data_IF_433477200738
#
_entry.id   IF_433477200738
#
_cell.length_a   1.000
_cell.length_b   1.000
_cell.length_c   1.000
_cell.angle_alpha   90.00
_cell.angle_beta   90.00
_cell.angle_gamma   90.00
#
_symmetry.space_group_name_H-M   'P 1'
#
loop_
_entity.id
_entity.type
_entity.pdbx_description
1 polymer ?
#
# COMPACT_ATOMS: atom_id res chain seq x y z
N UNK A 1 -37.58 19.38 35.63
CA UNK A 1 -36.47 18.77 35.30
C UNK A 1 -36.80 18.58 34.10
N UNK A 2 -35.71 19.35 32.71
CA UNK A 2 -35.83 18.54 31.29
C UNK A 2 -35.31 17.25 30.88
N UNK A 3 -35.71 16.77 30.45
CA UNK A 3 -35.50 15.61 29.89
C UNK A 3 -34.68 16.08 28.32
N UNK A 4 -33.45 14.95 27.89
CA UNK A 4 -32.69 15.35 26.42
C UNK A 4 -33.75 15.05 25.84
N UNK A 5 -34.72 13.72 25.78
CA UNK A 5 -36.00 14.19 24.80
C UNK A 5 -36.93 15.05 24.68
N UNK A 6 -36.81 16.37 25.17
CA UNK A 6 -37.45 17.64 25.56
C UNK A 6 -37.06 18.37 24.48
N UNK A 7 -35.39 17.79 23.61
CA UNK A 7 -35.16 18.77 22.98
C UNK A 7 -35.46 18.79 21.40
N UNK A 8 -35.22 19.71 20.82
CA UNK A 8 -35.52 19.67 19.36
C UNK A 8 -34.49 18.97 18.20
N UNK A 9 -35.49 17.55 17.54
CA UNK A 9 -34.45 16.97 16.54
C UNK A 9 -32.79 17.37 16.46
N UNK A 10 -32.89 18.81 15.85
CA UNK A 10 -32.01 19.80 15.23
C UNK A 10 -30.84 19.23 15.99
N UNK A 11 -31.03 20.18 17.44
CA UNK A 11 -30.21 19.86 18.98
C UNK A 11 -29.74 18.36 18.97
N UNK A 12 -30.26 17.54 19.21
CA UNK A 12 -30.49 16.15 19.39
C UNK A 12 -29.31 15.87 18.48
N UNK A 13 -29.87 16.13 16.97
CA UNK A 13 -28.38 15.57 15.72
C UNK A 13 -27.30 16.71 16.09
N UNK A 14 -27.53 17.62 16.42
CA UNK A 14 -25.80 18.58 16.77
C UNK A 14 -25.01 18.07 17.96
N UNK A 15 -25.81 17.31 19.22
CA UNK A 15 -25.30 16.61 19.84
C UNK A 15 -24.77 15.52 19.68
N UNK A 16 -25.15 14.86 18.82
CA UNK A 16 -24.69 13.67 18.02
C UNK A 16 -23.81 13.31 17.05
N UNK A 17 -23.72 14.83 16.11
CA UNK A 17 -22.85 14.62 15.08
C UNK A 17 -21.47 14.99 16.25
N UNK A 18 -21.48 15.46 17.52
CA UNK A 18 -20.17 15.97 18.16
C UNK A 18 -19.41 14.98 18.84
N UNK A 19 -20.05 13.73 18.53
CA UNK A 19 -19.69 12.36 19.21
C UNK A 19 -18.16 11.71 18.88
N UNK A 20 -17.91 10.71 19.36
CA UNK A 20 -16.97 9.94 18.38
C UNK A 20 -18.61 8.72 17.55
N UNK A 21 -17.99 8.00 16.47
CA UNK A 21 -19.40 7.47 15.80
C UNK A 21 -19.67 6.38 16.79
N UNK A 22 -18.87 5.53 17.18
CA UNK A 22 -19.10 4.44 18.18
C UNK A 22 -20.36 4.92 19.40
N UNK A 23 -19.83 6.12 19.95
CA UNK A 23 -20.49 7.16 20.63
C UNK A 23 -21.74 7.39 20.06
N UNK A 24 -21.90 8.06 19.00
CA UNK A 24 -22.89 8.17 18.30
C UNK A 24 -24.08 7.03 18.16
N UNK A 25 -23.13 5.87 17.71
CA UNK A 25 -24.26 4.18 17.53
C UNK A 25 -24.83 4.04 18.59
N UNK A 26 -24.10 4.00 19.88
CA UNK A 26 -24.84 3.41 21.08
C UNK A 26 -25.84 4.56 21.29
N UNK A 27 -25.23 6.02 21.36
CA UNK A 27 -26.73 7.17 21.46
C UNK A 27 -27.74 6.35 21.06
N UNK A 28 -28.09 6.44 19.81
CA UNK A 28 -29.31 5.71 18.62
C UNK A 28 -29.59 4.66 19.40
N UNK A 29 -28.83 3.81 20.30
CA UNK A 29 -29.55 2.37 20.72
C UNK A 29 -30.31 2.55 22.03
N UNK A 30 -30.08 3.92 22.96
CA UNK A 30 -31.10 4.03 23.73
C UNK A 30 -32.24 4.27 23.99
N UNK A 31 -33.01 4.89 22.92
CA UNK A 31 -34.14 5.62 22.67
C UNK A 31 -34.76 5.50 21.47
N UNK A 32 -35.94 4.86 21.11
CA UNK A 32 -36.55 4.96 19.72
C UNK A 32 -36.49 6.35 19.07
N UNK A 33 -36.63 7.21 19.95
CA UNK A 33 -37.13 8.88 19.65
C UNK A 33 -35.47 9.69 19.19
N UNK A 34 -34.58 8.54 20.36
CA UNK A 34 -32.80 9.30 19.68
C UNK A 34 -32.88 8.17 18.57
N UNK A 35 -33.10 7.31 18.29
CA UNK A 35 -32.67 6.35 16.93
C UNK A 35 -33.73 7.33 15.72
N UNK A 36 -34.38 7.49 15.83
CA UNK A 36 -35.39 8.30 14.74
C UNK A 36 -34.88 9.87 14.66
N UNK A 37 -34.50 10.18 15.68
CA UNK A 37 -33.77 11.65 15.40
C UNK A 37 -32.31 11.74 14.71
N UNK A 38 -31.29 10.44 15.28
CA UNK A 38 -30.22 10.68 15.30
C UNK A 38 -29.40 9.51 13.72
N UNK A 39 -30.31 8.54 13.79
CA UNK A 39 -29.98 7.74 12.58
C UNK A 39 -30.34 8.10 11.16
N UNK A 40 -29.57 9.00 11.03
CA UNK A 40 -29.48 9.96 9.90
C UNK A 40 -28.71 9.84 9.44
N UNK A 41 -28.20 10.37 7.91
CA UNK A 41 -27.02 10.34 7.00
C UNK A 41 -26.01 11.67 7.48
N UNK A 42 -26.75 12.61 7.31
CA UNK A 42 -26.00 13.91 7.81
C UNK A 42 -24.81 14.02 9.29
N UNK A 43 -26.10 13.31 10.35
CA UNK A 43 -24.95 13.56 11.72
C UNK A 43 -23.60 12.23 11.06
N UNK A 44 -24.06 11.03 10.55
CA UNK A 44 -22.42 10.67 10.33
C UNK A 44 -21.83 10.91 9.51
N UNK A 45 -22.04 11.40 8.56
CA UNK A 45 -21.77 12.91 7.50
C UNK A 45 -20.84 13.42 7.74
N UNK A 46 -21.24 14.40 8.93
CA UNK A 46 -20.48 15.45 9.48
C UNK A 46 -19.59 14.74 10.55
N UNK A 47 -19.36 13.87 10.99
CA UNK A 47 -18.37 12.78 11.87
C UNK A 47 -17.67 12.21 10.78
N UNK A 48 -17.66 11.89 9.49
CA UNK A 48 -16.63 11.51 8.23
C UNK A 48 -15.88 12.47 8.08
N UNK A 49 -16.66 13.83 7.94
CA UNK A 49 -16.20 14.93 7.72
C UNK A 49 -15.00 15.89 8.46
N UNK A 50 -15.72 15.70 10.09
CA UNK A 50 -15.08 16.69 10.75
C UNK A 50 -14.24 15.79 11.68
N UNK A 51 -12.92 15.77 11.57
CA UNK A 51 -12.09 15.12 13.16
C UNK A 51 -12.47 15.29 14.23
N UNK A 52 -13.66 14.78 15.01
CA UNK A 52 -14.50 14.51 16.32
C UNK A 52 -13.54 14.20 16.81
N UNK A 53 -12.31 14.59 17.51
CA UNK A 53 -11.37 13.74 18.15
C UNK A 53 -11.74 14.12 19.99
N UNK A 54 -11.67 13.37 20.89
CA UNK A 54 -11.87 13.63 21.96
C UNK A 54 -11.07 15.10 22.67
N UNK A 55 -10.23 15.52 22.12
CA UNK A 55 -9.29 16.63 22.98
C UNK A 55 -9.41 17.77 21.98
N UNK A 56 -10.48 17.90 20.84
CA UNK A 56 -11.11 19.07 20.62
C UNK A 56 -12.70 19.82 20.90
N UNK A 57 -13.28 19.10 22.22
CA UNK A 57 -14.30 19.63 22.84
C UNK A 57 -14.05 21.21 22.82
N UNK A 58 -13.00 21.71 23.22
CA UNK A 58 -12.79 23.21 23.50
C UNK A 58 -12.91 24.27 22.19
N UNK A 59 -13.52 24.05 21.17
CA UNK A 59 -13.80 24.28 19.48
C UNK A 59 -12.85 25.41 19.30
N UNK A 60 -11.23 24.88 19.06
CA UNK A 60 -10.44 25.67 18.45
C UNK A 60 -10.58 24.96 17.18
N UNK A 61 -11.02 26.62 16.50
CA UNK A 61 -11.52 26.97 15.19
C UNK A 61 -10.15 26.17 14.14
N UNK A 62 -10.48 25.77 13.07
CA UNK A 62 -9.32 25.07 12.77
C UNK A 62 -9.61 23.59 12.77
N UNK A 63 -10.57 22.52 12.56
CA UNK A 63 -10.53 21.55 12.35
C UNK A 63 -10.44 21.20 10.93
N UNK A 64 -9.10 20.16 10.50
CA UNK A 64 -9.43 20.02 8.98
C UNK A 64 -10.54 19.40 8.57
N UNK A 65 -11.33 19.83 7.48
CA UNK A 65 -12.24 19.14 6.85
C UNK A 65 -11.81 18.17 5.72
N UNK A 66 -12.72 17.21 5.88
CA UNK A 66 -12.05 16.65 4.40
C UNK A 66 -13.13 16.93 2.54
N UNK A 67 -12.33 18.41 2.69
CA UNK A 67 -12.94 18.71 1.22
C UNK A 67 -13.38 17.36 0.27
N UNK A 68 -12.87 16.79 -0.40
CA UNK A 68 -12.54 15.84 -1.36
C UNK A 68 -13.81 14.69 -0.49
N UNK A 69 -14.13 14.17 0.54
CA UNK A 69 -15.04 13.23 0.95
C UNK A 69 -16.50 13.93 0.64
N UNK A 70 -17.00 15.17 0.58
CA UNK A 70 -17.85 15.35 0.42
C UNK A 70 -19.40 15.13 -0.57
N UNK A 71 -18.24 14.74 -2.25
CA UNK A 71 -18.97 14.27 -3.18
C UNK A 71 -19.25 12.68 -2.89
N UNK A 72 -17.95 11.88 -2.19
CA UNK A 72 -18.08 10.28 -2.10
C UNK A 72 -19.42 10.32 -1.11
N UNK A 73 -19.85 11.29 0.02
CA UNK A 73 -20.33 10.49 1.12
C UNK A 73 -21.60 11.66 0.31
N UNK A 74 -22.16 12.45 -0.16
CA UNK A 74 -23.19 12.36 -0.48
C UNK A 74 -23.73 11.61 -1.48
N UNK A 75 -23.25 10.79 -2.44
CA UNK A 75 -23.15 9.05 -3.10
C UNK A 75 -23.53 8.17 -1.84
N UNK A 76 -23.02 8.23 -1.11
CA UNK A 76 -23.14 7.27 0.29
C UNK A 76 -23.93 6.40 0.54
N UNK A 77 -24.58 5.05 0.91
CA UNK A 77 -25.64 4.97 1.67
C UNK A 77 -25.35 5.46 3.05
N UNK A 78 -26.61 5.71 3.64
CA UNK A 78 -26.55 5.18 5.31
C UNK A 78 -25.13 4.80 5.89
N UNK A 79 -25.50 3.34 5.89
CA UNK A 79 -24.55 2.45 6.20
C UNK A 79 -22.79 3.01 5.32
N UNK A 80 -22.74 3.10 4.52
CA UNK A 80 -21.63 3.32 3.84
C UNK A 80 -20.88 4.66 4.68
N UNK A 81 -21.84 5.62 5.07
CA UNK A 81 -21.79 6.67 5.71
C UNK A 81 -20.93 6.28 7.09
N UNK A 82 -21.92 5.68 8.19
CA UNK A 82 -21.34 5.00 9.26
C UNK A 82 -19.88 4.12 9.49
N UNK A 83 -20.00 3.59 8.45
CA UNK A 83 -18.54 2.75 8.13
C UNK A 83 -17.32 4.02 7.91
N UNK A 84 -17.34 5.11 7.16
CA UNK A 84 -16.13 5.81 7.05
C UNK A 84 -16.10 6.43 8.10
N UNK A 85 -17.34 6.76 8.93
CA UNK A 85 -17.17 7.67 10.19
C UNK A 85 -16.77 6.98 11.71
N UNK A 86 -16.83 5.57 11.23
CA UNK A 86 -16.16 4.76 12.16
C UNK A 86 -14.64 4.57 12.38
N UNK A 87 -14.22 4.20 11.03
CA UNK A 87 -12.99 3.87 10.16
C UNK A 87 -12.14 5.50 10.50
N UNK A 88 -12.43 6.48 10.58
CA UNK A 88 -12.28 7.57 10.68
C UNK A 88 -11.85 7.83 12.48
N UNK A 89 -12.81 7.67 13.52
CA UNK A 89 -12.32 7.11 14.77
C UNK A 89 -11.70 6.40 14.77
N UNK A 90 -11.30 5.40 14.44
CA UNK A 90 -10.73 4.31 14.56
C UNK A 90 -8.96 5.46 14.09
N UNK A 91 -9.32 5.88 13.33
CA UNK A 91 -8.00 6.29 12.61
C UNK A 91 -7.53 7.47 14.00
N UNK A 92 -8.34 7.93 14.70
CA UNK A 92 -7.89 9.08 15.34
C UNK A 92 -7.40 8.35 16.71
N UNK A 93 -8.14 7.21 17.42
CA UNK A 93 -8.07 6.48 18.46
C UNK A 93 -6.77 6.28 17.85
N UNK A 94 -6.31 5.71 17.31
CA UNK A 94 -5.51 4.57 16.90
C UNK A 94 -3.55 5.61 17.00
N UNK A 95 -4.10 6.99 16.30
CA UNK A 95 -3.44 7.57 16.40
C UNK A 95 -2.69 8.50 17.61
N UNK A 96 -3.98 8.26 18.43
CA UNK A 96 -3.18 8.88 19.87
C UNK A 96 -2.26 7.89 20.63
N UNK A 97 -2.58 6.48 20.64
CA UNK A 97 -1.98 5.65 21.14
C UNK A 97 -0.26 5.80 21.24
N UNK A 98 0.05 5.66 22.07
CA UNK A 98 1.94 5.95 22.13
C UNK A 98 2.30 4.31 22.07
N UNK A 99 2.99 3.83 20.58
CA UNK A 99 4.11 2.82 20.66
C UNK A 99 4.33 2.42 21.85
N UNK A 100 4.08 1.00 21.92
CA UNK A 100 3.86 -0.35 21.07
C UNK A 100 3.05 -1.03 21.02
N UNK A 101 1.49 -0.53 21.24
CA UNK A 101 0.24 -0.83 21.99
C UNK A 101 -0.88 -2.31 20.88
N UNK A 102 0.06 -2.01 19.26
CA UNK A 102 -0.61 -2.65 18.28
C UNK A 102 -0.40 -4.26 19.00
N UNK A 103 0.43 -4.76 19.29
CA UNK A 103 0.43 -5.87 20.14
C UNK A 103 0.04 -6.08 21.44
N UNK A 104 -0.68 -6.95 21.69
CA UNK A 104 -0.78 -7.71 23.09
C UNK A 104 -0.07 -8.71 23.05
N UNK A 105 0.46 -8.65 24.30
CA UNK A 105 1.43 -10.22 24.47
C UNK A 105 0.04 -10.57 25.33
N UNK A 106 -0.54 -11.55 24.81
CA UNK A 106 -1.15 -12.64 25.56
C UNK A 106 -0.27 -13.24 26.75
N UNK A 107 -0.56 -14.07 27.29
CA UNK A 107 -0.11 -14.70 29.02
C UNK A 107 0.29 -15.89 28.48
N UNK A 108 0.43 -15.80 26.80
CA UNK A 108 1.16 -17.72 26.42
C UNK A 108 2.09 -17.12 25.44
N UNK A 109 2.53 -15.62 24.98
CA UNK A 109 3.79 -15.27 24.74
C UNK A 109 3.36 -15.20 22.67
N UNK A 110 2.13 -15.25 22.87
CA UNK A 110 1.09 -15.27 21.56
C UNK A 110 0.57 -13.35 21.08
N UNK A 111 1.93 -13.14 20.49
CA UNK A 111 1.02 -11.50 19.87
C UNK A 111 -0.09 -11.98 18.94
N UNK A 112 -1.50 -10.60 19.66
CA UNK A 112 -2.27 -10.77 19.25
C UNK A 112 -2.42 -9.21 18.84
N UNK A 113 -2.44 -9.10 17.59
CA UNK A 113 -2.25 -8.18 16.94
C UNK A 113 -4.04 -7.90 16.40
N UNK A 114 -4.33 -6.43 17.34
CA UNK A 114 -5.76 -6.23 17.30
C UNK A 114 -5.57 -5.85 15.18
N UNK A 115 -6.50 -6.59 14.28
CA UNK A 115 -6.80 -6.45 12.83
C UNK A 115 -7.41 -6.07 12.42
N UNK A 116 -8.16 -4.89 12.32
CA UNK A 116 -8.50 -4.29 12.03
C UNK A 116 -7.71 -3.06 11.10
N UNK A 117 -6.64 -2.88 10.89
CA UNK A 117 -6.08 -1.67 10.47
C UNK A 117 -6.10 -2.02 8.83
N UNK A 118 -5.80 -3.02 8.41
CA UNK A 118 -5.69 -4.04 7.16
C UNK A 118 -7.42 -3.77 6.38
N UNK A 119 -8.57 -3.49 6.91
CA UNK A 119 -9.73 -3.21 6.67
C UNK A 119 -10.23 -1.78 6.45
N UNK A 120 -9.27 -1.03 7.50
CA UNK A 120 -10.05 0.62 6.80
C UNK A 120 -8.92 1.40 6.47
N UNK A 121 -7.33 1.29 6.92
CA UNK A 121 -6.58 2.35 6.84
C UNK A 121 -6.16 2.10 5.12
N UNK A 122 -6.09 1.16 4.62
CA UNK A 122 -5.67 1.53 3.48
C UNK A 122 -6.94 2.18 2.52
N UNK A 123 -7.95 2.46 2.96
CA UNK A 123 -9.06 3.01 1.99
C UNK A 123 -8.77 4.48 2.39
N UNK A 124 -8.93 4.52 4.18
CA UNK A 124 -8.97 6.05 3.99
C UNK A 124 -7.42 6.73 3.99
N UNK A 125 -6.40 6.31 3.60
CA UNK A 125 -5.11 6.34 2.40
C UNK A 125 -4.94 6.59 1.25
N UNK A 126 -5.59 5.91 0.02
CA UNK A 126 -6.55 5.83 -1.15
C UNK A 126 -7.07 7.07 -1.52
N UNK A 127 -8.10 7.39 -0.06
CA UNK A 127 -9.10 8.55 -0.13
C UNK A 127 -8.80 9.83 0.33
N UNK A 128 -7.28 9.96 0.79
CA UNK A 128 -6.23 11.09 1.14
C UNK A 128 -7.20 11.61 2.46
N UNK A 129 -7.75 10.59 3.08
CA UNK A 129 -8.77 11.27 4.58
C UNK A 129 -7.20 11.77 5.47
N UNK A 130 -7.73 13.40 5.98
CA UNK A 130 -7.19 13.74 7.29
C UNK A 130 -6.85 13.19 7.96
N UNK A 131 -7.92 12.48 8.32
CA UNK A 131 -7.47 11.78 9.77
C UNK A 131 -6.15 10.66 9.64
N UNK A 132 -5.27 10.21 8.46
CA UNK A 132 -4.47 9.33 8.50
C UNK A 132 -3.36 10.41 8.58
N UNK A 133 -3.02 11.74 9.00
CA UNK A 133 -1.73 12.69 8.42
C UNK A 133 -0.84 12.34 9.82
N UNK A 134 -1.63 12.00 11.12
CA UNK A 134 -1.10 11.56 12.34
C UNK A 134 -0.31 10.79 12.51
N UNK A 135 -0.75 9.02 11.46
CA UNK A 135 0.26 8.00 11.60
C UNK A 135 1.42 8.40 10.84
N UNK A 136 2.28 7.28 11.79
CA UNK A 136 3.98 7.10 11.50
C UNK A 136 3.71 5.64 10.75
N UNK A 137 5.06 5.50 9.58
CA UNK A 137 5.11 4.39 9.27
C UNK A 137 5.79 3.22 10.03
N UNK A 138 6.59 3.71 11.14
CA UNK A 138 7.19 2.84 12.54
C UNK A 138 6.13 1.93 12.86
N UNK A 139 5.36 2.23 13.21
CA UNK A 139 3.79 1.70 13.67
C UNK A 139 3.54 0.58 12.86
N UNK A 140 3.38 0.51 11.43
CA UNK A 140 3.09 -0.68 10.38
C UNK A 140 4.48 -0.87 10.27
N UNK A 141 5.62 -0.79 10.40
CA UNK A 141 6.97 -1.60 9.73
C UNK A 141 7.42 -3.08 10.89
N UNK A 142 6.72 -2.28 12.28
CA UNK A 142 6.49 -3.74 13.05
C UNK A 142 5.06 -5.03 12.58
N UNK A 143 4.25 -4.53 12.38
CA UNK A 143 3.67 -5.40 11.96
C UNK A 143 3.50 -5.68 10.76
N UNK A 144 4.02 -5.26 9.85
CA UNK A 144 4.38 -5.94 8.25
C UNK A 144 5.42 -6.77 8.63
N UNK A 145 6.28 -7.03 9.93
CA UNK A 145 7.26 -7.75 9.96
C UNK A 145 6.97 -9.14 10.60
N UNK A 146 6.17 -8.69 11.33
CA UNK A 146 5.29 -9.59 12.18
C UNK A 146 4.47 -10.67 11.72
N UNK A 147 3.64 -10.20 10.62
CA UNK A 147 3.10 -10.75 9.07
C UNK A 147 3.88 -11.68 8.26
N UNK A 148 4.95 -10.81 8.02
CA UNK A 148 5.71 -11.77 7.22
C UNK A 148 6.58 -12.72 7.34
N UNK A 149 6.44 -12.90 9.21
CA UNK A 149 7.22 -14.42 9.64
C UNK A 149 6.59 -15.36 9.85
N UNK A 150 4.70 -14.96 9.65
CA UNK A 150 3.73 -15.99 10.22
C UNK A 150 3.48 -17.02 8.88
N UNK A 151 4.28 -16.76 7.76
CA UNK A 151 3.75 -17.22 6.79
C UNK A 151 4.59 -19.36 6.66
N UNK A 152 5.20 -19.02 8.07
CA UNK A 152 6.19 -20.93 8.32
C UNK A 152 4.83 -21.32 8.79
N UNK A 153 3.34 -21.53 8.15
CA UNK A 153 2.71 -22.71 8.40
C UNK A 153 2.91 -23.92 8.45
N UNK A 154 2.18 -24.76 9.61
CA UNK A 154 3.52 -25.90 9.41
C UNK A 154 2.81 -27.03 8.15
N UNK A 155 3.61 -27.34 7.52
CA UNK A 155 3.67 -28.55 6.81
C UNK A 155 2.45 -29.40 7.33
N UNK A 156 1.26 -29.96 6.87
CA UNK A 156 0.47 -30.93 6.59
C UNK A 156 -0.87 -30.69 6.60
N UNK A 157 -1.39 -29.24 6.28
CA UNK A 157 -2.83 -29.17 6.40
C UNK A 157 -2.79 -28.32 4.94
N UNK A 158 -2.06 -28.03 3.91
CA UNK A 158 -2.17 -27.50 2.90
C UNK A 158 -3.68 -27.75 2.03
N UNK A 159 -4.09 -28.96 1.89
CA UNK A 159 -5.22 -29.29 1.06
C UNK A 159 -6.37 -29.05 1.70
N UNK A 160 -6.54 -28.62 3.01
CA UNK A 160 -7.58 -27.94 3.44
C UNK A 160 -8.49 -26.87 2.43
N UNK A 161 -9.62 -26.65 3.19
CA UNK A 161 -10.06 -25.28 1.61
C UNK A 161 -9.84 -24.63 2.97
N UNK A 162 -10.25 -24.49 4.10
CA UNK A 162 -9.87 -23.40 4.91
C UNK A 162 -8.33 -23.02 5.38
N UNK A 163 -7.76 -23.89 4.74
CA UNK A 163 -5.92 -23.81 5.34
C UNK A 163 -5.95 -22.87 4.03
N UNK A 164 -6.91 -22.97 2.75
CA UNK A 164 -6.50 -21.42 1.46
C UNK A 164 -6.79 -20.57 1.85
N UNK A 165 -7.96 -20.73 2.02
CA UNK A 165 -8.22 -19.69 2.41
C UNK A 165 -8.08 -18.48 3.74
N UNK A 166 -7.54 -19.11 4.70
CA UNK A 166 -6.64 -18.54 5.46
C UNK A 166 -5.36 -17.59 5.25
N UNK A 167 -4.58 -18.79 4.07
CA UNK A 167 -3.36 -18.19 3.41
C UNK A 167 -3.43 -17.14 2.68
N UNK A 168 -5.11 -17.06 1.88
CA UNK A 168 -5.53 -16.04 1.24
C UNK A 168 -5.31 -14.83 1.99
N UNK A 169 -5.95 -14.78 3.38
CA UNK A 169 -6.80 -14.12 3.94
C UNK A 169 -5.21 -13.51 4.79
N UNK A 170 -4.15 -14.26 5.17
CA UNK A 170 -2.88 -13.58 5.65
C UNK A 170 -2.17 -12.54 4.46
N UNK A 171 -2.09 -13.32 3.01
CA UNK A 171 -1.28 -12.70 1.95
C UNK A 171 -1.77 -11.13 1.74
N UNK A 172 -3.25 -11.13 1.76
CA UNK A 172 -4.50 -9.78 1.68
C UNK A 172 -3.94 -9.16 2.58
N UNK A 173 -4.14 -9.54 4.23
CA UNK A 173 -4.04 -8.59 5.29
C UNK A 173 -1.84 -8.28 5.12
N UNK A 174 -1.05 -9.15 4.90
CA UNK A 174 0.17 -8.58 4.26
C UNK A 174 0.24 -7.20 3.19
N UNK A 175 -0.34 -8.16 2.02
CA UNK A 175 -0.41 -6.76 0.91
C UNK A 175 -1.06 -5.19 1.69
N UNK A 176 -1.92 -5.36 2.30
CA UNK A 176 -2.89 -4.47 2.84
C UNK A 176 -1.94 -3.24 3.79
N UNK A 177 -1.32 -4.04 4.81
CA UNK A 177 -0.38 -3.75 5.64
C UNK A 177 1.13 -2.96 4.74
N UNK A 178 1.52 -3.60 3.71
CA UNK A 178 2.74 -3.21 3.07
C UNK A 178 2.01 -2.01 2.26
N UNK A 179 1.22 -1.75 1.62
CA UNK A 179 0.22 -0.44 1.03
C UNK A 179 0.72 0.79 1.82
N UNK A 180 -0.60 0.43 3.38
CA UNK A 180 -0.09 1.66 4.11
C UNK A 180 1.13 2.11 4.75
N UNK A 181 2.02 1.00 4.41
CA UNK A 181 3.51 1.01 5.06
C UNK A 181 4.52 2.26 4.00
N UNK A 182 4.01 1.46 2.67
CA UNK A 182 4.79 2.51 1.94
C UNK A 182 4.46 3.61 1.36
N UNK A 183 2.70 3.50 1.31
CA UNK A 183 2.34 5.23 1.57
C UNK A 183 2.65 6.03 2.47
N UNK A 184 2.54 5.50 3.47
CA UNK A 184 3.37 6.52 4.57
C UNK A 184 4.62 6.88 4.69
N UNK A 185 5.58 5.68 4.26
CA UNK A 185 6.96 5.91 4.18
C UNK A 185 6.74 7.42 2.61
N UNK A 186 6.69 6.69 1.81
CA UNK A 186 6.95 7.43 0.54
C UNK A 186 6.56 9.14 0.71
N UNK A 187 5.00 9.25 1.32
CA UNK A 187 4.52 10.73 1.83
C UNK A 187 5.65 11.08 2.48
N UNK A 188 5.81 10.61 3.87
CA UNK A 188 6.82 11.58 4.51
C UNK A 188 8.41 11.63 4.00
N UNK A 189 8.59 11.12 3.28
CA UNK A 189 9.61 11.70 1.97
C UNK A 189 9.65 12.63 1.04
N UNK A 190 8.72 12.60 0.68
CA UNK A 190 8.25 14.06 0.01
C UNK A 190 8.51 15.48 0.99
N UNK A 191 7.90 15.19 1.99
CA UNK A 191 7.82 15.91 2.63
C UNK A 191 9.11 16.80 3.35
N UNK A 192 10.17 15.68 3.11
CA UNK A 192 11.66 15.92 3.34
C UNK A 192 12.37 16.53 2.68
N UNK A 193 13.59 17.73 2.64
CA UNK A 193 14.08 18.17 1.78
C UNK A 193 15.15 17.68 1.13
N UNK A 194 15.30 17.30 0.29
CA UNK A 194 15.98 17.36 -0.91
C UNK A 194 17.53 17.02 -0.32
N UNK A 195 18.47 17.93 -0.12
CA UNK A 195 19.38 18.27 1.39
C UNK A 195 19.37 17.05 2.39
N UNK A 196 18.28 17.08 3.33
CA UNK A 196 17.97 15.94 4.25
C UNK A 196 18.06 14.68 4.08
N UNK A 197 17.32 14.42 3.23
CA UNK A 197 17.21 13.07 2.90
C UNK A 197 17.70 11.67 3.50
N UNK A 198 18.87 11.86 4.22
CA UNK A 198 20.03 10.94 4.01
C UNK A 198 20.04 10.76 5.79
N UNK A 199 19.57 11.99 6.74
CA UNK A 199 19.70 11.78 8.14
C UNK A 199 18.03 11.17 8.85
N UNK A 200 17.40 11.16 8.00
CA UNK A 200 15.50 10.60 8.71
C UNK A 200 15.75 9.39 9.34
N UNK A 201 16.52 8.72 7.85
CA UNK A 201 16.07 7.40 7.97
C UNK A 201 17.00 6.73 8.81
N UNK A 202 18.06 6.97 9.27
CA UNK A 202 18.91 6.52 10.37
C UNK A 202 18.53 7.06 12.45
N UNK A 203 17.91 8.34 11.84
CA UNK A 203 17.55 8.49 13.28
C UNK A 203 16.35 8.56 13.27
N UNK A 204 14.72 8.64 12.93
CA UNK A 204 13.70 8.43 12.84
C UNK A 204 12.83 7.74 13.22
N UNK A 205 13.25 6.47 13.05
CA UNK A 205 13.03 5.07 13.17
C UNK A 205 14.02 4.48 14.36
N UNK A 206 12.96 4.30 16.13
CA UNK A 206 13.89 3.44 16.71
C UNK A 206 13.87 2.14 16.98
N UNK A 207 14.01 1.63 16.01
CA UNK A 207 13.77 0.54 15.48
C UNK A 207 15.54 -0.56 15.89
N UNK A 208 15.70 -0.94 16.61
CA UNK A 208 16.93 -1.87 17.38
C UNK A 208 17.38 -2.57 15.76
N UNK A 209 18.73 -1.72 15.46
CA UNK A 209 19.33 -2.08 14.23
C UNK A 209 19.67 -3.63 13.98
N UNK A 210 19.79 -4.45 15.04
CA UNK A 210 19.86 -6.01 14.43
C UNK A 210 18.61 -6.21 13.16
N UNK A 211 16.92 -5.99 13.79
CA UNK A 211 15.65 -6.33 13.53
C UNK A 211 15.24 -5.76 12.44
N UNK A 212 15.99 -4.77 11.90
CA UNK A 212 15.38 -3.67 10.71
C UNK A 212 16.80 -4.87 9.16
N UNK A 213 17.62 -5.34 10.02
CA UNK A 213 18.75 -5.49 9.08
C UNK A 213 18.28 -7.34 8.95
N UNK A 214 17.82 -7.58 9.32
CA UNK A 214 16.76 -8.94 9.62
C UNK A 214 15.93 -9.27 8.52
N UNK A 215 15.13 -7.63 8.63
CA UNK A 215 13.99 -7.59 7.66
C UNK A 215 14.27 -7.74 6.19
N UNK A 216 15.27 -6.07 6.25
CA UNK A 216 15.71 -6.26 4.81
C UNK A 216 16.47 -7.30 3.82
N UNK A 217 17.09 -8.39 4.85
CA UNK A 217 17.86 -9.30 3.95
C UNK A 217 16.66 -10.68 4.23
N UNK A 218 15.45 -10.63 5.21
CA UNK A 218 14.77 -11.80 4.51
C UNK A 218 14.56 -12.42 3.79
N UNK A 219 15.09 -13.87 3.47
CA UNK A 219 14.91 -14.32 2.19
C UNK A 219 13.43 -14.74 1.66
N UNK A 220 12.44 -14.39 2.68
CA UNK A 220 10.81 -14.43 2.66
C UNK A 220 10.07 -13.54 1.65
N UNK A 221 10.61 -12.29 2.08
CA UNK A 221 10.11 -10.89 1.75
C UNK A 221 10.96 -9.28 1.50
N UNK A 222 12.22 -9.63 2.10
CA UNK A 222 13.24 -8.94 1.70
C UNK A 222 13.71 -8.85 0.61
N UNK A 223 15.27 -8.12 0.07
CA UNK A 223 15.67 -7.98 -1.01
C UNK A 223 16.94 -9.69 -1.15
N UNK A 224 16.69 -10.20 -0.51
CA UNK A 224 17.59 -11.32 -0.38
C UNK A 224 17.74 -12.31 -1.52
N UNK A 225 18.30 -13.09 -2.33
CA UNK A 225 18.47 -13.53 -3.09
C UNK A 225 17.51 -14.94 -3.11
N UNK A 226 16.55 -15.39 -4.00
CA UNK A 226 15.87 -16.74 -3.98
C UNK A 226 16.85 -18.06 -3.34
N UNK A 227 17.06 -19.18 -3.00
CA UNK A 227 17.41 -20.18 -2.43
C UNK A 227 17.56 -20.48 -3.95
N UNK A 228 19.01 -21.04 -4.51
CA UNK A 228 19.49 -21.78 -5.65
C UNK A 228 18.06 -22.99 -6.31
N UNK A 229 17.65 -22.93 -7.07
CA UNK A 229 16.53 -23.91 -7.32
C UNK A 229 15.08 -23.70 -7.02
N UNK A 230 14.95 -22.98 -6.31
CA UNK A 230 13.45 -22.41 -5.73
C UNK A 230 12.59 -22.10 -6.66
N UNK A 231 11.31 -22.33 -6.54
CA UNK A 231 9.89 -21.85 -7.49
C UNK A 231 9.73 -20.51 -7.82
N UNK A 232 10.25 -20.20 -6.00
CA UNK A 232 10.15 -18.44 -6.24
C UNK A 232 10.88 -17.82 -7.36
N UNK A 233 11.77 -17.72 -7.90
CA UNK A 233 11.85 -17.22 -8.91
C UNK A 233 10.74 -17.34 -10.24
N UNK A 234 10.25 -18.47 -10.05
CA UNK A 234 9.38 -18.62 -10.87
C UNK A 234 7.80 -18.04 -10.86
N UNK A 235 7.47 -17.65 -9.16
CA UNK A 235 6.57 -17.23 -8.67
C UNK A 235 6.74 -16.04 -8.27
N UNK A 236 6.85 -14.62 -8.14
CA UNK A 236 6.52 -13.70 -7.64
C UNK A 236 5.28 -13.55 -7.62
N UNK A 237 4.78 -13.09 -6.36
CA UNK A 237 3.42 -12.74 -6.09
C UNK A 237 3.33 -11.33 -5.46
N UNK A 238 2.32 -10.80 -5.42
CA UNK A 238 1.73 -9.68 -5.35
C UNK A 238 2.52 -9.44 -3.75
N UNK A 239 2.05 -10.16 -2.66
CA UNK A 239 2.69 -9.90 -1.14
C UNK A 239 3.93 -9.70 -1.28
N UNK A 240 4.60 -10.33 -2.39
CA UNK A 240 6.24 -10.27 -2.54
C UNK A 240 6.73 -8.97 -2.88
N UNK A 241 5.60 -8.51 -3.88
CA UNK A 241 5.58 -7.09 -4.45
C UNK A 241 5.58 -6.13 -3.57
N UNK A 242 4.64 -6.13 -2.70
CA UNK A 242 4.46 -5.10 -1.93
C UNK A 242 5.23 -5.07 -0.54
N UNK A 243 5.87 -6.47 -0.18
CA UNK A 243 7.15 -6.26 0.98
C UNK A 243 8.25 -6.08 0.52
N UNK A 244 8.47 -6.15 -0.83
CA UNK A 244 9.85 -5.87 -1.49
C UNK A 244 10.18 -4.24 -1.42
N UNK A 245 8.93 -3.21 -0.98
CA UNK A 245 9.05 -2.02 -1.61
C UNK A 245 9.63 -1.18 -0.43
N UNK A 246 9.54 -1.48 0.63
CA UNK A 246 10.36 -0.87 1.80
C UNK A 246 11.54 -1.39 1.55
N UNK A 247 12.15 -2.39 1.98
CA UNK A 247 13.72 -2.65 1.58
C UNK A 247 13.93 -2.42 0.28
N UNK A 248 13.33 -2.19 -0.50
CA UNK A 248 13.83 -1.30 -1.73
C UNK A 248 14.31 0.35 -1.53
N UNK A 249 13.14 1.02 -0.55
CA UNK A 249 13.41 2.18 -0.58
C UNK A 249 14.65 1.95 0.05
N UNK A 250 15.12 1.32 1.59
CA UNK A 250 16.29 1.29 2.18
C UNK A 250 17.21 1.80 1.37
N UNK A 251 17.17 0.53 0.59
CA UNK A 251 18.49 0.15 -0.33
C UNK A 251 18.76 2.04 -1.01
N UNK A 252 17.51 2.18 -1.97
CA UNK A 252 17.85 3.58 -2.61
C UNK A 252 18.51 4.62 -1.76
N UNK A 253 18.10 4.49 -0.61
CA UNK A 253 18.39 5.86 0.45
C UNK A 253 19.93 5.25 1.16
N UNK A 254 20.29 4.35 1.49
CA UNK A 254 21.83 4.13 1.74
C UNK A 254 22.66 4.07 0.45
N UNK A 255 21.62 3.70 -0.59
CA UNK A 255 22.93 4.20 -2.15
C UNK A 255 23.38 5.58 -2.64
N UNK A 256 23.17 6.59 -1.81
CA UNK A 256 23.53 7.46 -1.56
C UNK A 256 23.71 8.58 -2.88
N UNK A 257 23.61 7.88 -4.31
CA UNK A 257 24.36 8.84 -5.03
C UNK A 257 23.37 9.24 -6.12
N UNK A 258 22.18 9.13 -6.53
CA UNK A 258 21.47 9.24 -7.78
C UNK A 258 19.82 9.44 -7.80
N UNK A 259 19.85 10.44 -7.00
CA UNK A 259 17.85 10.68 -6.99
C UNK A 259 17.26 11.22 -8.13
N UNK A 260 16.54 10.03 -8.69
CA UNK A 260 15.03 10.22 -9.33
C UNK A 260 14.11 10.86 -8.10
N UNK A 261 13.13 11.33 -8.52
CA UNK A 261 12.11 11.94 -7.65
C UNK A 261 11.37 10.51 -7.31
N UNK A 262 11.12 10.08 -6.06
CA UNK A 262 10.17 8.88 -5.63
C UNK A 262 8.81 9.26 -6.10
N UNK A 263 7.32 8.65 -5.83
CA UNK A 263 6.01 8.38 -5.99
C UNK A 263 5.74 8.92 -4.74
N UNK A 264 4.30 10.73 -5.15
CA UNK A 264 4.72 11.49 -3.75
C UNK A 264 2.85 10.39 -3.71
N UNK A 265 2.99 9.82 -2.67
CA UNK A 265 1.33 9.16 -2.33
C UNK A 265 0.15 10.09 -2.66
N UNK A 266 0.61 11.23 -2.05
CA UNK A 266 -0.60 12.83 -1.79
C UNK A 266 -1.35 12.86 -3.66
N UNK A 267 -0.11 12.59 -4.46
CA UNK A 267 -0.04 13.04 -5.70
C UNK A 267 -0.51 12.24 -6.65
N UNK A 268 -0.96 10.63 -6.50
CA UNK A 268 -1.57 9.94 -6.78
C UNK A 268 -2.90 9.54 -6.70
N UNK A 269 -3.74 9.81 -7.84
CA UNK A 269 -5.03 9.73 -8.72
C UNK A 269 -5.85 8.46 -8.08
N UNK A 270 -5.19 7.89 -6.87
CA UNK A 270 -5.84 6.47 -6.41
C UNK A 270 -7.00 5.99 -7.21
N UNK A 271 -8.17 7.15 -7.01
CA UNK A 271 -10.00 6.93 -7.06
C UNK A 271 -9.81 6.37 -8.54
N UNK A 272 -9.00 6.99 -9.92
CA UNK A 272 -9.01 6.86 -10.82
C UNK A 272 -8.33 5.81 -11.14
N UNK A 273 -7.36 5.30 -10.25
CA UNK A 273 -6.65 3.63 -10.87
C UNK A 273 -7.07 2.68 -10.46
N UNK A 274 -7.81 2.75 -9.37
CA UNK A 274 -8.17 1.49 -8.18
C UNK A 274 -9.71 1.68 -8.28
N UNK A 275 -10.45 0.54 -8.47
CA UNK A 275 -11.93 -0.32 -7.75
C UNK A 275 -12.03 -0.12 -6.35
N UNK A 276 -11.57 1.02 -5.56
CA UNK A 276 -11.52 1.09 -3.83
C UNK A 276 -13.04 0.16 -3.52
N UNK A 277 -12.99 -0.75 -2.85
CA UNK A 277 -14.28 -1.15 -2.10
C UNK A 277 -14.72 -0.55 -0.97
N UNK A 278 -15.84 -0.69 -0.48
CA UNK A 278 -16.13 0.00 1.04
C UNK A 278 -15.86 -0.66 2.01
N UNK A 279 -15.19 0.44 3.36
CA UNK A 279 -14.58 0.66 4.14
C UNK A 279 -14.89 -0.49 4.81
N UNK A 280 -14.76 -1.35 5.78
CA UNK A 280 -15.37 -2.59 6.54
C UNK A 280 -16.66 -3.46 5.87
N UNK A 281 -15.99 -4.89 5.11
CA UNK A 281 -16.71 -5.95 5.10
C UNK A 281 -16.04 -6.90 4.30
N UNK A 282 -15.19 -7.56 5.47
CA UNK A 282 -13.87 -8.40 4.66
C UNK A 282 -13.65 -7.92 3.73
N UNK A 283 -13.21 -6.84 3.26
CA UNK A 283 -12.76 -6.64 2.01
C UNK A 283 -11.29 -6.20 1.84
N UNK A 284 -10.85 -6.84 2.69
CA UNK A 284 -9.36 -7.29 2.65
C UNK A 284 -8.87 -7.69 1.51
N UNK A 285 -8.88 -9.07 0.76
CA UNK A 285 -8.95 -9.62 -0.23
C UNK A 285 -9.26 -8.80 -0.95
N UNK A 286 -10.49 -7.51 -1.36
CA UNK A 286 -10.73 -7.36 -2.45
C UNK A 286 -10.30 -5.64 -2.83
N UNK A 287 -9.29 -5.71 -1.42
CA UNK A 287 -8.78 -4.02 -1.43
C UNK A 287 -6.98 -4.61 -1.91
N UNK A 288 -6.72 -5.55 -1.53
CA UNK A 288 -5.36 -6.04 -2.59
C UNK A 288 -5.21 -6.33 -3.68
N UNK A 289 -6.25 -6.41 -4.38
CA UNK A 289 -6.18 -6.57 -6.17
C UNK A 289 -7.27 -5.34 -6.90
N UNK A 290 -8.22 -4.79 -5.61
CA UNK A 290 -8.84 -3.41 -6.74
C UNK A 290 -8.05 -2.61 -7.42
N UNK A 291 -6.39 -2.75 -7.49
CA UNK A 291 -6.06 -1.79 -8.46
C UNK A 291 -5.60 -2.04 -9.91
N UNK A 292 -5.63 -3.92 -9.89
CA UNK A 292 -5.13 -4.26 -10.65
C UNK A 292 -6.44 -4.45 -12.19
N UNK A 293 -7.61 -4.23 -11.86
CA UNK A 293 -8.10 -3.84 -13.13
C UNK A 293 -7.61 -2.58 -14.05
N UNK A 294 -7.41 -1.84 -13.62
CA UNK A 294 -7.47 -0.60 -14.04
C UNK A 294 -6.03 -0.17 -14.56
N UNK A 295 -5.17 -1.07 -13.28
CA UNK A 295 -3.96 -0.53 -13.51
C UNK A 295 -2.94 -1.29 -14.60
N UNK A 296 -3.82 -2.35 -15.04
CA UNK A 296 -3.21 -3.28 -16.25
C UNK A 296 -3.65 -3.17 -17.61
N UNK A 297 -4.38 -2.09 -17.54
CA UNK A 297 -5.13 -1.42 -18.60
C UNK A 297 -3.76 -0.82 -19.70
N UNK A 298 -4.13 -0.91 -21.22
CA UNK A 298 -2.92 -0.13 -21.92
C UNK A 298 -2.53 1.03 -21.83
N UNK A 299 -3.83 1.78 -21.49
CA UNK A 299 -3.83 3.11 -21.22
C UNK A 299 -3.43 3.75 -20.12
N UNK A 300 -3.29 3.45 -19.15
CA UNK A 300 -2.80 3.59 -17.97
C UNK A 300 -1.32 3.16 -17.92
N UNK A 301 -1.24 1.82 -18.52
CA UNK A 301 0.75 1.58 -18.68
C UNK A 301 1.40 2.45 -19.53
N UNK A 302 0.69 2.64 -20.41
CA UNK A 302 0.98 3.98 -21.80
C UNK A 302 1.67 5.05 -20.63
N UNK A 303 3.09 5.35 -21.29
CA UNK A 303 3.39 7.31 -20.96
C UNK A 303 5.17 7.12 -20.11
N UNK A 304 5.13 8.12 -19.45
CA UNK A 304 6.68 8.08 -18.60
C UNK A 304 7.09 7.52 -17.48
N UNK A 305 7.63 6.61 -16.94
CA UNK A 305 8.17 6.10 -16.37
C UNK A 305 9.70 6.22 -15.99
N UNK A 306 9.76 5.65 -14.47
CA UNK A 306 11.34 6.06 -14.20
C UNK A 306 11.92 4.57 -13.11
N UNK A 307 12.48 4.65 -12.56
CA UNK A 307 13.48 3.86 -11.55
C UNK A 307 14.14 3.64 -10.98
N UNK A 308 14.61 2.28 -10.57
CA UNK A 308 15.69 1.81 -10.53
C UNK A 308 15.90 0.25 -10.23
N UNK A 309 16.85 0.01 -10.45
CA UNK A 309 17.26 -2.03 -10.00
C UNK A 309 18.42 -2.34 -9.37
N UNK A 310 18.65 -3.07 -8.64
CA UNK A 310 19.28 -3.49 -7.41
C UNK A 310 19.90 -4.81 -8.35
N UNK A 311 21.04 -4.67 -7.89
CA UNK A 311 22.25 -5.90 -8.49
C UNK A 311 22.88 -6.89 -6.90
N UNK A 312 22.02 -8.09 -7.19
CA UNK A 312 22.67 -8.87 -6.06
C UNK A 312 23.44 -9.94 -6.42
N UNK A 313 23.91 -9.72 -7.63
CA UNK A 313 24.89 -11.07 -7.84
C UNK A 313 26.10 -10.81 -7.38
N UNK A 314 26.60 -9.73 -6.13
CA UNK A 314 27.82 -9.59 -5.48
C UNK A 314 27.26 -8.78 -3.98
N UNK A 315 26.43 -9.91 -3.42
CA UNK A 315 26.04 -9.52 -2.24
C UNK A 315 26.99 -9.50 -1.12
N UNK A 316 27.90 -10.50 -0.91
CA UNK A 316 28.83 -11.02 -0.35
C UNK A 316 29.10 -10.83 1.08
N UNK A 317 29.20 -9.10 0.70
CA UNK A 317 29.66 -8.48 1.81
C UNK A 317 28.91 -6.70 1.96
N UNK A 318 27.93 -6.92 1.50
CA UNK A 318 26.85 -5.77 1.54
C UNK A 318 25.72 -5.66 2.53
N UNK A 319 25.31 -4.83 3.33
CA UNK A 319 24.19 -3.98 4.52
C UNK A 319 23.05 -4.08 3.79
N UNK A 320 23.33 -3.20 2.24
CA UNK A 320 21.96 -3.57 1.54
C UNK A 320 22.44 -3.64 0.17
N UNK A 321 21.35 -4.20 -0.49
CA UNK A 321 21.61 -3.99 -1.89
C UNK A 321 21.82 -3.02 -3.04
N UNK A 322 22.81 -3.50 -3.54
CA UNK A 322 23.76 -2.41 -4.87
C UNK A 322 22.42 -1.71 -5.44
N UNK A 323 22.42 -0.25 -5.29
CA UNK A 323 21.53 0.22 -6.44
C UNK A 323 22.10 0.47 -7.52
N UNK A 324 21.96 0.22 -8.38
CA UNK A 324 22.35 0.99 -9.59
C UNK A 324 21.81 2.18 -10.04
N UNK A 325 22.54 2.91 -11.04
CA UNK A 325 22.03 4.34 -11.52
C UNK A 325 20.50 4.15 -12.07
N UNK A 326 19.57 5.21 -11.76
CA UNK A 326 18.46 5.14 -12.10
C UNK A 326 18.00 5.18 -13.76
N UNK A 327 17.30 3.96 -13.85
CA UNK A 327 16.26 4.08 -14.86
C UNK A 327 15.51 5.34 -15.24
N UNK A 328 15.77 6.20 -16.37
CA UNK A 328 15.04 7.61 -17.04
C UNK A 328 14.74 7.56 -18.25
N UNK A 329 13.61 8.09 -18.52
CA UNK A 329 12.90 8.61 -19.87
C UNK A 329 12.50 7.29 -20.12
N UNK A 330 11.71 6.43 -19.22
CA UNK A 330 11.34 4.93 -20.27
C UNK A 330 10.01 5.46 -20.43
N UNK A 331 9.86 5.35 -21.98
CA UNK A 331 8.41 5.53 -22.38
C UNK A 331 7.85 3.99 -23.02
N UNK A 332 7.01 4.02 -22.04
CA UNK A 332 6.47 2.86 -22.42
C UNK A 332 5.34 3.01 -22.98
N UNK A 333 5.22 2.14 -24.34
CA UNK A 333 4.06 1.79 -25.47
C UNK A 333 3.46 0.56 -24.98
N UNK A 334 2.12 0.50 -23.97
CA UNK A 334 1.51 -0.72 -24.28
C UNK A 334 -0.32 -0.72 -24.79
N UNK A 335 0.09 -1.68 -25.76
CA UNK A 335 -1.47 -2.08 -26.57
C UNK A 335 -2.47 -2.74 -26.19
N UNK A 336 -3.62 -2.85 -26.51
CA UNK A 336 -3.97 -4.27 -26.40
C UNK A 336 -3.47 -5.40 -27.14
N UNK A 337 -4.08 -6.89 -26.46
CA UNK A 337 -3.63 -8.45 -27.09
C UNK A 337 -4.09 -8.23 -28.36
N UNK A 338 -3.32 -8.89 -29.45
CA UNK A 338 -3.95 -9.05 -30.61
C UNK A 338 -3.95 -10.07 -31.13
N UNK A 339 -4.14 -10.47 -32.66
CA UNK A 339 -4.10 -11.95 -33.19
C UNK A 339 -3.04 -12.61 -33.11
N UNK A 340 -1.97 -11.65 -33.35
CA UNK A 340 -0.09 -12.40 -33.99
C UNK A 340 0.58 -12.26 -32.43
N UNK A 341 -0.11 -12.21 -31.54
CA UNK A 341 0.19 -12.38 -30.08
C UNK A 341 0.54 -13.83 -29.57
N UNK A 342 0.77 -14.55 -28.51
CA UNK A 342 1.17 -15.36 -27.80
C UNK A 342 -0.68 -16.02 -27.60
N UNK A 343 -1.37 -16.42 -27.82
CA UNK A 343 -2.83 -16.84 -26.87
C UNK A 343 -2.76 -17.47 -26.14
N UNK A 344 -2.75 -16.66 -24.99
CA UNK A 344 -2.87 -16.98 -23.59
C UNK A 344 -4.50 -15.45 -22.97
N UNK A 345 -5.67 -16.19 -23.16
CA UNK A 345 -6.59 -15.35 -22.69
C UNK A 345 -6.03 -14.75 -21.55
N UNK A 346 -5.08 -14.99 -20.58
CA UNK A 346 -4.71 -14.10 -19.18
C UNK A 346 -4.50 -12.87 -19.43
N UNK A 347 -3.42 -12.69 -21.14
CA UNK A 347 -3.24 -11.04 -20.80
C UNK A 347 -3.69 -10.00 -21.22
N UNK A 348 -3.78 -9.09 -20.43
CA UNK A 348 -4.34 -7.93 -20.68
C UNK A 348 -3.38 -6.97 -21.36
N UNK A 349 -2.45 -6.88 -21.41
CA UNK A 349 -1.62 -5.94 -22.21
C UNK A 349 -0.43 -6.04 -22.85
N UNK A 350 -0.05 -5.90 -23.72
CA UNK A 350 1.21 -5.86 -24.62
C UNK A 350 2.41 -4.92 -24.75
N UNK A 351 3.44 -4.69 -24.01
CA UNK A 351 4.44 -4.34 -24.34
C UNK A 351 5.10 -4.03 -25.38
N UNK A 352 5.07 -2.90 -26.06
CA UNK A 352 5.68 -2.88 -27.18
C UNK A 352 6.99 -2.88 -27.74
N UNK A 353 8.06 -3.43 -28.50
CA UNK A 353 9.48 -3.40 -28.81
C UNK A 353 9.94 -1.37 -28.90
N UNK A 354 9.10 -0.57 -29.49
CA UNK A 354 9.20 0.85 -29.13
C UNK A 354 9.42 1.40 -28.11
N UNK A 355 9.30 0.74 -26.90
CA UNK A 355 8.98 0.85 -25.75
C UNK A 355 11.02 0.97 -25.00
N UNK A 356 11.64 2.41 -25.04
CA UNK A 356 12.40 3.07 -24.82
C UNK A 356 12.85 3.42 -23.46
N UNK A 357 13.95 3.18 -22.65
CA UNK A 357 14.90 4.30 -21.51
C UNK A 357 15.92 4.06 -21.63
N UNK A 358 16.57 4.65 -20.90
CA UNK A 358 18.05 4.39 -20.49
C UNK A 358 18.48 5.10 -18.94
N UNK A 359 19.40 3.70 -18.88
CA UNK A 359 20.45 3.65 -17.50
C UNK A 359 22.04 3.97 -17.59
N UNK A 360 22.89 3.38 -16.58
CA UNK A 360 24.37 3.63 -16.78
C UNK A 360 24.66 2.95 -17.58
N UNK A 361 24.09 1.63 -18.31
CA UNK A 361 24.56 0.62 -19.30
C UNK A 361 24.31 1.47 -20.35
N UNK A 362 23.19 2.19 -20.81
CA UNK A 362 22.94 2.95 -22.43
C UNK A 362 21.45 3.25 -22.17
N UNK A 363 21.49 3.15 -23.45
CA UNK A 363 19.80 2.90 -24.13
C UNK A 363 19.34 1.11 -24.00
N UNK A 364 18.37 1.16 -23.74
CA UNK A 364 17.23 -0.26 -23.59
C UNK A 364 16.28 -0.08 -24.13
N UNK A 365 15.69 -1.45 -24.52
CA UNK A 365 14.24 -1.74 -24.70
C UNK A 365 13.84 -2.24 -23.57
N UNK A 366 12.56 -2.16 -23.79
CA UNK A 366 11.76 -2.86 -22.71
C UNK A 366 10.49 -3.64 -23.29
N UNK A 367 10.15 -5.16 -23.40
CA UNK A 367 8.89 -6.00 -24.32
C UNK A 367 8.40 -6.66 -23.40
N UNK A 368 7.11 -7.52 -23.55
CA UNK A 368 6.22 -8.51 -23.02
C UNK A 368 4.78 -8.60 -23.05
N UNK A 369 4.48 -9.43 -22.07
CA UNK A 369 3.18 -8.96 -21.91
C UNK A 369 2.89 -8.92 -20.10
N UNK A 370 1.59 -8.43 -19.91
CA UNK A 370 0.98 -8.01 -18.18
C UNK A 370 -0.25 -8.72 -18.32
N UNK A 371 -0.48 -9.37 -17.14
CA UNK A 371 -1.52 -10.72 -16.92
C UNK A 371 -2.78 -9.74 -16.59
N UNK A 372 -4.13 -10.16 -16.47
CA UNK A 372 -5.42 -9.20 -16.04
C UNK A 372 -5.31 -9.43 -14.75
N UNK A 373 -3.96 -10.60 -13.78
CA UNK A 373 -3.93 -10.65 -12.41
C UNK A 373 -3.37 -9.40 -11.65
N UNK A 374 -2.17 -8.79 -12.83
CA UNK A 374 -1.27 -7.65 -12.07
C UNK A 374 0.08 -8.48 -12.36
N UNK A 375 -0.21 -9.93 -13.31
CA UNK A 375 1.77 -10.07 -12.72
C UNK A 375 2.30 -9.67 -14.49
N UNK A 376 3.73 -9.46 -14.64
CA UNK A 376 4.34 -8.99 -15.48
C UNK A 376 5.49 -9.49 -15.80
N UNK A 377 5.37 -9.98 -16.88
CA UNK A 377 6.47 -10.81 -17.86
C UNK A 377 7.18 -9.97 -18.89
N UNK A 378 8.70 -9.37 -18.81
CA UNK A 378 8.97 -8.20 -20.09
C UNK A 378 10.82 -8.57 -19.97
N UNK A 379 10.80 -8.51 -20.97
CA UNK A 379 12.23 -8.37 -21.53
C UNK A 379 12.94 -7.00 -21.77
N UNK A 380 14.06 -7.10 -20.90
CA UNK A 380 14.87 -5.90 -20.93
C UNK A 380 15.96 -6.09 -22.32
N UNK A 381 15.96 -5.57 -23.19
CA UNK A 381 17.08 -5.60 -24.10
C UNK A 381 18.15 -4.21 -24.25
N UNK A 382 19.04 -4.68 -24.24
CA UNK A 382 20.39 -3.84 -24.69
C UNK A 382 20.78 -3.98 -26.29
N UNK A 383 20.55 -3.16 -27.32
CA UNK A 383 20.68 -3.88 -28.93
C UNK A 383 22.44 -3.93 -29.13
N UNK A 384 22.88 -2.76 -28.17
CA UNK A 384 24.54 -2.52 -28.73
C UNK A 384 25.20 -3.60 -27.75
N UNK A 385 25.10 -4.16 -26.85
CA UNK A 385 25.42 -4.98 -26.04
C UNK A 385 25.00 -6.21 -26.40
N UNK A 386 24.06 -6.70 -26.92
CA UNK A 386 23.21 -7.92 -27.14
C UNK A 386 23.21 -9.27 -25.87
N UNK A 387 22.52 -8.17 -25.07
CA UNK A 387 22.39 -8.77 -23.40
C UNK A 387 20.42 -7.98 -22.82
N UNK A 388 20.41 -9.38 -22.69
CA UNK A 388 18.57 -9.25 -22.39
C UNK A 388 18.68 -10.00 -21.28
N UNK A 389 17.64 -9.07 -20.40
CA UNK A 389 17.34 -9.50 -19.01
C UNK A 389 15.90 -9.82 -18.61
N UNK A 390 15.33 -10.77 -18.01
CA UNK A 390 13.98 -11.62 -17.96
C UNK A 390 13.30 -10.54 -16.77
N UNK A 391 12.49 -9.75 -16.89
CA UNK A 391 11.88 -9.31 -15.44
C UNK A 391 10.13 -10.05 -15.36
N UNK A 392 10.52 -10.32 -14.14
CA UNK A 392 8.98 -11.04 -13.18
C UNK A 392 8.87 -9.89 -12.21
N UNK A 393 7.23 -9.34 -12.32
CA UNK A 393 6.71 -8.57 -11.19
C UNK A 393 5.60 -8.58 -11.15
N UNK A 394 4.79 -7.56 -10.42
CA UNK A 394 3.34 -7.27 -10.17
C UNK A 394 3.29 -5.79 -10.17
N UNK A 395 2.38 -5.93 -10.70
CA UNK A 395 1.46 -4.08 -10.44
C UNK A 395 0.93 -4.16 -9.41
N UNK A 396 1.76 -2.82 -8.67
CA UNK A 396 1.25 -2.53 -7.63
C UNK A 396 0.53 -1.06 -7.64
N UNK A 397 -0.09 -0.62 -6.43
CA UNK A 397 -0.54 1.01 -6.71
C UNK A 397 0.61 2.02 -7.11
N UNK A 398 1.80 1.36 -6.49
CA UNK A 398 3.25 2.12 -6.35
C UNK A 398 3.96 1.69 -8.00
N UNK A 399 3.76 0.77 -8.43
CA UNK A 399 4.28 1.15 -10.05
C UNK A 399 4.52 -0.64 -10.11
N UNK A 400 5.65 -0.98 -11.08
CA UNK A 400 5.73 -2.50 -11.22
C UNK A 400 6.74 -2.38 -10.35
N UNK A 401 6.68 -3.21 -9.86
CA UNK A 401 8.43 -4.20 -8.90
C UNK A 401 8.03 -5.36 -8.77
N UNK A 402 9.45 -6.14 -8.96
CA UNK A 402 9.59 -7.45 -9.28
C UNK A 402 11.16 -7.73 -9.37
N UNK A 403 11.48 -8.99 -9.79
CA UNK A 403 12.82 -9.15 -9.81
C UNK A 403 13.37 -9.66 -11.09
N UNK A 404 14.76 -8.77 -11.68
CA UNK A 404 15.56 -9.34 -12.77
C UNK A 404 16.39 -10.35 -12.93
N UNK A 405 16.28 -11.13 -14.11
CA UNK A 405 17.65 -12.09 -13.96
C UNK A 405 17.81 -12.62 -15.71
N UNK A 406 18.87 -13.28 -15.60
CA UNK A 406 19.09 -13.84 -16.96
C UNK A 406 18.18 -14.65 -17.93
N UNK A 407 18.05 -14.85 -19.21
CA UNK A 407 16.69 -15.82 -19.65
C UNK A 407 17.24 -17.02 -19.28
N UNK A 408 17.81 -18.00 -18.59
CA UNK A 408 17.85 -18.99 -17.84
C UNK A 408 17.54 -19.06 -16.50
N UNK A 409 16.59 -17.88 -16.13
CA UNK A 409 16.32 -17.83 -14.72
C UNK A 409 17.30 -17.38 -13.74
N UNK A 410 18.23 -17.32 -13.93
CA UNK A 410 19.46 -16.81 -12.53
C UNK A 410 18.64 -15.65 -12.42
N UNK A 411 18.37 -15.10 -10.71
CA UNK A 411 18.69 -14.34 -10.54
C UNK A 411 19.54 -13.50 -10.39
N UNK A 412 18.90 -12.27 -10.84
CA UNK A 412 20.25 -10.63 -10.67
C UNK A 412 20.05 -9.81 -9.64
N UNK A 413 18.54 -9.58 -9.80
CA UNK A 413 18.01 -8.88 -8.74
C UNK A 413 16.82 -8.43 -8.64
N UNK A 414 16.53 -7.07 -8.04
CA UNK A 414 14.78 -6.47 -7.83
C UNK A 414 14.96 -5.09 -8.94
N UNK A 415 13.67 -4.69 -9.52
CA UNK A 415 13.59 -3.58 -10.20
C UNK A 415 11.92 -2.84 -9.15
N UNK A 416 11.54 -1.56 -9.50
CA UNK A 416 11.08 -1.12 -9.12
C UNK A 416 10.92 -0.06 -10.34
N UNK A 417 9.78 -0.04 -11.03
CA UNK A 417 9.38 1.08 -11.88
C UNK A 417 8.20 1.99 -11.30
N UNK A 418 7.93 2.90 -11.69
CA UNK A 418 6.78 4.15 -11.42
C UNK A 418 6.89 5.02 -12.46
N UNK A 419 5.25 5.73 -12.56
CA UNK A 419 4.99 6.68 -13.18
C UNK A 419 5.17 8.22 -12.87
N UNK A 420 6.48 8.62 -13.79
CA UNK A 420 6.98 9.92 -13.61
C UNK A 420 5.72 11.16 -13.20
N UNK A 421 4.58 10.78 -13.44
CA UNK A 421 3.65 11.98 -13.52
C UNK A 421 3.17 12.33 -11.64
N UNK A 422 3.43 10.97 -10.74
CA UNK A 422 3.35 10.47 -9.23
C UNK A 422 4.05 11.47 -8.74
N UNK A 423 5.76 11.94 -9.43
CA UNK A 423 6.51 12.44 -8.57
C UNK A 423 6.63 14.03 -8.54
N UNK A 424 5.82 14.43 -8.86
CA UNK A 424 5.37 16.44 -9.27
C UNK A 424 4.40 16.95 -9.17
#
# INVERSE_FOLDING_TARGET
>A
MSSLLDLPTELIQRIARNLPCSAALNFIQVNRQLHAACNDRLVFKHIALHQVGHENLGGKEGTPVWDEGVDLLNEATLQGTIRIALAVERALQRASEKPPRWFSEDDGGVVVVHRDVEEWLPHLLTLHHPACSSFKAEHLLWLHLELANRRHVRPGDENSEAHRKSVVQAYATLVNVGFCLAFLTLEGMSRIPEEQVLEPFEMGYHIPENRVNDYVRSGAWGLSPPAPGSDLLRTYSLAQAAASIIPFLYSILGGAHFPIKLPCPSRTLFRSYMDIPLVYRNTTVEFSYCHTHRMTAPEFLSGRWMGYYTDQRNLIHSRYAIVDPPMRNINLIARPRDRTDRPDPHIRAMVDRETRGVDSHGAFLLYGEIHENGKVDVIKSYPAQGWDWMWHGEVTPFGIIGHWGDLSGNFGGYFWIWKEEWCT
#
